data_IF_621474585428
#
_entry.id   IF_621474585428
#
_cell.length_a   1.000
_cell.length_b   1.000
_cell.length_c   1.000
_cell.angle_alpha   90.00
_cell.angle_beta   90.00
_cell.angle_gamma   90.00
#
_symmetry.space_group_name_H-M   'P 1'
#
loop_
_entity.id
_entity.type
_entity.pdbx_description
1 polymer ?
#
# COMPACT_ATOMS: atom_id res chain seq x y z
N UNK A 1 46.73 48.66 35.87
CA UNK A 1 47.09 47.77 35.59
C UNK A 1 45.93 46.82 35.52
N UNK A 2 44.94 46.75 34.22
CA UNK A 2 44.28 45.69 33.49
C UNK A 2 44.58 44.29 33.05
N UNK A 3 44.29 43.61 32.97
CA UNK A 3 44.62 42.42 32.11
C UNK A 3 43.48 42.21 31.19
N UNK A 4 43.72 41.75 30.22
CA UNK A 4 42.54 41.74 29.23
C UNK A 4 42.14 40.38 29.02
N UNK A 5 40.53 40.38 29.25
CA UNK A 5 39.23 39.58 29.52
C UNK A 5 39.48 38.69 27.91
N UNK A 6 40.10 37.56 28.03
CA UNK A 6 39.97 36.63 26.86
C UNK A 6 38.66 36.42 26.60
N UNK A 7 38.13 36.62 25.28
CA UNK A 7 36.80 35.66 25.03
C UNK A 7 37.47 34.34 24.84
N UNK A 8 36.94 33.21 25.28
CA UNK A 8 36.55 32.21 24.86
C UNK A 8 35.67 31.97 23.41
N UNK A 9 35.85 31.67 22.40
CA UNK A 9 35.29 31.55 21.36
C UNK A 9 35.22 30.08 21.70
N UNK A 10 33.81 29.95 22.13
CA UNK A 10 32.96 28.34 21.94
C UNK A 10 33.55 27.11 20.44
N UNK A 11 35.05 26.95 20.11
CA UNK A 11 34.53 26.27 19.16
C UNK A 11 33.55 24.83 19.19
N UNK A 12 32.29 25.29 18.51
CA UNK A 12 31.63 24.33 18.36
C UNK A 12 32.13 23.29 17.15
N UNK A 13 32.78 22.20 17.68
CA UNK A 13 33.00 21.54 16.36
C UNK A 13 31.88 21.28 15.45
N UNK A 14 31.51 21.39 14.11
CA UNK A 14 30.98 21.19 13.41
C UNK A 14 30.39 19.56 13.21
N UNK A 15 29.38 19.24 13.63
CA UNK A 15 29.05 17.78 14.29
C UNK A 15 28.93 17.08 12.54
N UNK A 16 29.60 16.27 12.50
CA UNK A 16 29.85 15.74 11.24
C UNK A 16 28.49 14.96 10.77
N UNK A 17 28.18 14.86 9.60
CA UNK A 17 26.78 14.57 9.24
C UNK A 17 27.13 12.47 9.59
N UNK A 18 25.45 12.55 10.00
CA UNK A 18 24.85 11.07 10.27
C UNK A 18 24.25 10.46 9.69
N UNK A 19 24.39 9.79 8.78
CA UNK A 19 23.55 8.43 8.20
C UNK A 19 23.39 7.14 8.90
N UNK A 20 22.42 7.32 9.46
CA UNK A 20 21.99 5.89 9.68
C UNK A 20 21.05 5.26 8.61
N UNK A 21 21.33 4.22 8.41
CA UNK A 21 20.47 3.69 7.35
C UNK A 21 20.23 1.63 7.39
N UNK A 22 19.27 1.59 7.14
CA UNK A 22 18.31 0.39 6.83
C UNK A 22 19.09 -0.47 5.53
N UNK A 23 19.98 0.16 4.62
CA UNK A 23 20.35 -0.60 3.74
C UNK A 23 21.81 -0.21 3.09
N UNK A 24 22.75 -1.02 2.76
CA UNK A 24 24.09 -0.67 2.66
C UNK A 24 24.56 0.13 1.30
N UNK A 25 23.60 1.42 1.03
CA UNK A 25 23.47 1.58 -0.35
C UNK A 25 25.18 2.90 -0.34
N UNK A 26 25.92 2.66 -0.86
CA UNK A 26 27.01 3.57 -0.86
C UNK A 26 26.70 5.43 -1.54
N UNK A 27 25.60 5.68 -2.69
CA UNK A 27 25.41 6.56 -3.22
C UNK A 27 24.53 7.44 -2.64
N UNK A 28 23.90 6.84 -1.42
CA UNK A 28 23.23 8.02 -0.04
C UNK A 28 24.11 8.97 0.06
N UNK A 29 25.91 8.64 -0.11
CA UNK A 29 26.67 9.84 -0.18
C UNK A 29 27.32 11.13 -0.40
N UNK A 30 26.65 10.94 -2.06
CA UNK A 30 26.74 11.23 -2.90
C UNK A 30 25.65 12.78 -3.36
N UNK A 31 24.73 12.23 -2.28
CA UNK A 31 23.94 13.09 -2.33
C UNK A 31 23.64 14.25 -1.71
N UNK A 32 23.16 16.00 -1.98
CA UNK A 32 23.85 16.89 -1.41
C UNK A 32 22.80 17.34 -0.01
N UNK A 33 23.09 16.91 1.01
CA UNK A 33 23.27 16.84 2.25
C UNK A 33 23.10 17.89 2.85
N UNK A 34 24.23 19.16 2.28
CA UNK A 34 24.70 20.23 2.72
C UNK A 34 23.94 21.42 2.54
N UNK A 35 22.63 20.86 1.72
CA UNK A 35 21.81 21.78 0.92
C UNK A 35 20.54 21.87 1.59
N UNK A 36 19.65 22.67 1.67
CA UNK A 36 18.43 22.53 2.37
C UNK A 36 17.70 21.84 0.57
N UNK A 37 16.39 21.20 1.39
CA UNK A 37 15.77 20.57 0.04
C UNK A 37 15.54 21.35 -0.96
N UNK A 38 14.38 22.67 -0.40
CA UNK A 38 14.22 23.56 -2.28
C UNK A 38 15.63 23.66 -3.36
N UNK A 39 16.56 24.10 -1.94
CA UNK A 39 17.87 24.33 -3.19
C UNK A 39 18.46 23.10 -4.24
N UNK A 40 17.81 21.86 -3.94
CA UNK A 40 18.72 20.87 -4.79
C UNK A 40 18.38 20.51 -5.99
N UNK A 41 19.22 20.48 -6.73
CA UNK A 41 19.85 20.76 -8.27
C UNK A 41 18.51 19.52 -8.81
N UNK A 42 18.20 20.20 -10.35
CA UNK A 42 16.83 19.76 -10.93
C UNK A 42 17.28 18.10 -11.18
N UNK A 43 18.67 18.01 -11.67
CA UNK A 43 19.11 16.65 -12.37
C UNK A 43 19.41 15.77 -11.20
N UNK A 44 19.18 15.86 -9.52
CA UNK A 44 19.07 15.52 -8.79
C UNK A 44 17.94 14.88 -7.90
N UNK A 45 17.19 15.77 -8.32
CA UNK A 45 15.32 15.60 -8.31
C UNK A 45 14.49 14.78 -9.03
N UNK A 46 14.14 13.85 -9.00
CA UNK A 46 13.25 12.60 -9.80
C UNK A 46 12.01 13.86 -9.92
N UNK A 47 11.56 14.29 -10.92
CA UNK A 47 10.78 15.68 -11.49
C UNK A 47 9.54 14.84 -11.52
N UNK A 48 8.93 15.29 -9.78
CA UNK A 48 7.53 14.56 -9.49
C UNK A 48 7.01 15.79 -8.45
N UNK A 49 5.66 16.10 -8.82
CA UNK A 49 4.75 16.72 -8.21
C UNK A 49 4.82 17.04 -6.81
N UNK A 50 4.93 17.98 -6.13
CA UNK A 50 5.12 18.67 -4.97
C UNK A 50 3.79 17.96 -3.90
N UNK A 51 3.45 17.47 -3.23
CA UNK A 51 2.53 17.38 -2.63
C UNK A 51 2.04 18.38 -1.54
N UNK A 52 0.58 18.74 -0.96
CA UNK A 52 0.82 19.30 0.11
C UNK A 52 0.95 19.17 1.54
N UNK A 53 2.33 19.34 1.99
CA UNK A 53 2.87 18.63 3.32
C UNK A 53 2.73 19.40 4.17
N UNK A 54 2.84 19.49 5.45
CA UNK A 54 3.31 20.44 6.26
C UNK A 54 5.26 20.82 6.49
N UNK A 55 5.15 19.39 6.05
CA UNK A 55 6.77 18.98 5.88
C UNK A 55 7.35 19.34 4.23
N UNK A 56 8.26 19.84 3.98
CA UNK A 56 9.08 19.90 3.06
C UNK A 56 9.31 18.47 2.31
N UNK A 57 8.82 17.84 1.35
CA UNK A 57 8.88 16.48 0.94
C UNK A 57 9.81 16.65 -0.63
N UNK A 58 10.74 16.29 -1.13
CA UNK A 58 11.31 16.23 -2.29
C UNK A 58 11.54 14.63 -2.91
N UNK A 59 11.62 13.90 -3.96
CA UNK A 59 11.84 13.24 -4.71
C UNK A 59 13.26 12.98 -5.29
N UNK A 60 13.88 11.59 -5.32
CA UNK A 60 15.42 11.88 -5.98
C UNK A 60 15.27 10.74 -6.33
N UNK A 61 16.60 10.40 -7.12
CA UNK A 61 16.89 9.03 -7.81
C UNK A 61 17.85 8.93 -6.96
N UNK A 62 18.00 7.41 -6.42
CA UNK A 62 19.15 6.41 -6.05
C UNK A 62 19.32 5.25 -6.22
N UNK A 63 20.39 4.62 -7.04
CA UNK A 63 20.79 3.12 -7.23
C UNK A 63 19.48 2.94 -8.17
N UNK A 64 18.60 3.53 -8.91
CA UNK A 64 17.95 2.53 -10.05
C UNK A 64 16.52 2.93 -9.38
N UNK A 65 16.37 3.13 -8.54
CA UNK A 65 14.86 3.36 -7.43
C UNK A 65 14.97 5.19 -6.94
N UNK A 66 13.58 5.54 -6.70
CA UNK A 66 13.01 6.51 -6.30
C UNK A 66 13.16 6.69 -5.23
N UNK A 67 13.60 7.56 -4.43
CA UNK A 67 13.10 7.66 -2.61
C UNK A 67 12.64 8.86 -2.64
N UNK A 68 12.19 9.13 -1.64
CA UNK A 68 10.71 10.29 -0.87
C UNK A 68 12.10 10.98 0.67
N UNK A 69 12.39 11.93 -0.02
CA UNK A 69 13.14 12.84 1.31
C UNK A 69 11.90 14.39 2.17
N UNK A 70 12.14 13.46 3.50
CA UNK A 70 11.39 14.56 4.32
C UNK A 70 11.84 15.38 5.14
N UNK A 71 12.03 16.83 5.33
CA UNK A 71 12.58 17.46 6.26
C UNK A 71 11.85 17.48 7.27
N UNK A 72 12.54 17.12 8.41
CA UNK A 72 11.80 17.06 10.12
C UNK A 72 12.79 17.57 10.93
N UNK A 73 12.25 17.42 12.17
CA UNK A 73 13.69 17.29 13.23
C UNK A 73 14.06 16.34 13.65
N UNK A 74 15.29 15.95 13.94
CA UNK A 74 16.03 14.43 14.24
C UNK A 74 15.05 14.05 15.53
N UNK A 75 14.58 14.24 16.39
CA UNK A 75 13.81 13.26 17.05
C UNK A 75 12.80 12.36 16.47
N UNK A 76 12.15 13.57 15.55
CA UNK A 76 11.00 13.06 14.59
C UNK A 76 11.19 12.33 13.54
N UNK A 77 12.33 12.15 12.90
CA UNK A 77 12.97 11.64 11.69
C UNK A 77 13.28 10.53 12.15
N UNK A 78 13.86 10.40 13.43
CA UNK A 78 14.70 9.22 14.26
C UNK A 78 13.61 8.10 14.36
N UNK A 79 12.52 8.61 15.38
CA UNK A 79 11.10 8.12 15.49
C UNK A 79 10.29 7.63 14.66
N UNK A 80 9.90 8.31 13.46
CA UNK A 80 9.31 7.74 12.51
C UNK A 80 9.74 6.89 11.62
N UNK A 81 11.62 6.73 11.72
CA UNK A 81 12.51 5.87 11.01
C UNK A 81 12.19 3.99 11.93
N UNK A 82 12.45 4.18 12.87
CA UNK A 82 12.50 3.48 14.10
C UNK A 82 11.09 2.32 13.83
N UNK A 83 10.00 3.59 14.03
CA UNK A 83 8.82 2.96 13.58
C UNK A 83 8.46 2.20 12.52
N UNK A 84 8.57 2.98 11.39
CA UNK A 84 8.63 2.37 10.16
C UNK A 84 9.21 0.92 10.08
N UNK A 85 10.12 0.90 10.16
CA UNK A 85 11.40 -0.77 10.61
C UNK A 85 10.35 -1.21 11.58
N UNK A 86 9.81 -0.84 12.49
CA UNK A 86 9.06 -1.95 12.97
C UNK A 86 7.75 -2.43 12.49
N UNK A 87 7.15 -1.73 12.11
CA UNK A 87 5.98 -1.66 11.57
C UNK A 87 6.53 -3.05 10.04
N UNK A 88 7.29 -2.83 9.39
CA UNK A 88 8.22 -3.53 8.26
C UNK A 88 8.25 -5.07 8.62
N UNK A 89 8.80 -5.42 9.65
CA UNK A 89 9.18 -6.77 10.04
C UNK A 89 8.23 -7.21 11.02
N UNK A 90 7.13 -6.53 11.05
CA UNK A 90 6.15 -7.25 11.42
C UNK A 90 4.94 -7.49 9.99
N UNK A 91 5.17 -7.25 8.74
CA UNK A 91 4.47 -7.11 7.78
C UNK A 91 2.93 -6.58 7.68
N UNK A 92 3.23 -5.19 8.43
CA UNK A 92 2.40 -4.20 8.03
C UNK A 92 2.75 -3.96 6.77
N UNK A 93 1.36 -3.24 5.92
CA UNK A 93 1.73 -2.32 4.44
C UNK A 93 2.45 -0.97 5.23
N UNK A 94 3.28 -0.65 4.86
CA UNK A 94 4.11 0.77 4.64
C UNK A 94 5.30 1.19 3.47
N UNK A 95 5.48 2.49 3.91
CA UNK A 95 6.72 2.74 2.92
C UNK A 95 8.02 2.25 3.62
N UNK A 96 8.75 1.52 3.28
CA UNK A 96 10.37 1.07 3.24
C UNK A 96 10.95 2.25 3.44
N UNK A 97 11.79 2.43 4.88
CA UNK A 97 12.23 3.38 5.49
C UNK A 97 14.04 2.88 5.21
N UNK A 98 14.66 4.15 4.35
CA UNK A 98 15.61 3.87 3.73
C UNK A 98 17.06 4.73 4.78
N UNK A 99 16.84 6.05 4.92
CA UNK A 99 17.71 6.26 6.15
C UNK A 99 17.31 7.76 6.76
N UNK A 100 18.25 8.26 8.38
CA UNK A 100 17.77 9.20 8.75
C UNK A 100 19.05 9.73 8.01
N UNK A 101 18.99 10.87 7.92
CA UNK A 101 20.42 12.18 7.87
C UNK A 101 20.29 12.81 8.87
N UNK A 102 20.97 13.26 9.62
CA UNK A 102 21.34 14.24 10.97
C UNK A 102 22.45 15.10 11.11
N UNK A 103 22.42 16.04 11.93
CA UNK A 103 24.08 16.79 11.90
C UNK A 103 24.17 17.59 10.40
N UNK A 104 23.17 17.73 9.48
CA UNK A 104 23.42 18.43 7.81
C UNK A 104 23.55 20.21 8.71
N UNK A 105 24.68 20.28 8.04
CA UNK A 105 25.50 21.88 7.72
C UNK A 105 25.22 22.20 6.44
N UNK A 106 25.20 23.46 6.11
CA UNK A 106 25.43 24.31 4.70
C UNK A 106 26.68 24.55 4.87
N UNK A 107 27.52 24.95 3.56
CA UNK A 107 28.77 25.47 3.51
C UNK A 107 28.80 26.63 4.02
N UNK A 108 28.07 27.23 5.48
CA UNK A 108 28.28 28.45 5.90
C UNK A 108 28.52 27.88 7.30
N UNK A 109 27.99 26.30 7.69
CA UNK A 109 27.96 25.87 8.81
C UNK A 109 26.94 26.28 9.96
N UNK A 110 26.02 26.38 9.00
CA UNK A 110 24.80 26.89 9.53
C UNK A 110 23.99 25.45 9.90
N UNK A 111 23.00 24.99 10.91
CA UNK A 111 22.68 23.89 11.11
C UNK A 111 21.20 23.28 10.10
N UNK A 112 21.17 22.50 9.52
CA UNK A 112 19.74 22.37 8.61
C UNK A 112 19.04 21.31 9.06
N UNK A 113 17.66 21.31 8.88
CA UNK A 113 17.10 20.36 9.12
C UNK A 113 17.04 18.76 8.95
N UNK A 114 17.02 18.37 9.88
CA UNK A 114 17.24 16.43 9.59
C UNK A 114 16.03 15.73 8.50
N UNK A 115 16.57 14.48 7.78
CA UNK A 115 15.90 14.21 7.11
C UNK A 115 15.10 12.91 6.95
N UNK A 116 14.03 12.30 7.04
CA UNK A 116 13.91 11.44 6.95
C UNK A 116 13.72 10.31 5.10
N UNK A 117 14.35 9.54 5.12
CA UNK A 117 14.42 8.80 3.55
C UNK A 117 13.83 7.90 3.63
N UNK A 118 12.89 7.19 2.58
CA UNK A 118 11.47 6.08 2.56
C UNK A 118 11.94 5.69 1.21
N UNK A 119 11.83 4.89 0.70
CA UNK A 119 11.54 4.64 -0.57
C UNK A 119 10.30 4.89 -1.33
N UNK A 120 10.50 5.19 -2.87
CA UNK A 120 9.09 5.47 -3.21
C UNK A 120 8.02 4.33 -3.59
N UNK A 121 7.12 4.16 -3.10
CA UNK A 121 6.38 2.92 -3.19
C UNK A 121 5.78 3.17 -5.30
N UNK A 122 6.30 2.36 -5.94
CA UNK A 122 6.22 2.22 -7.31
C UNK A 122 4.64 2.52 -7.05
N UNK A 123 3.70 2.51 -8.21
CA UNK A 123 2.34 2.34 -8.43
C UNK A 123 1.98 2.26 -7.75
N UNK A 124 2.18 3.26 -7.01
CA UNK A 124 1.20 3.82 -5.61
C UNK A 124 0.57 4.99 -6.23
N UNK A 125 -0.75 5.52 -5.98
CA UNK A 125 -1.83 6.58 -6.31
C UNK A 125 -2.28 7.47 -5.02
N UNK A 126 -1.16 8.71 -5.38
CA UNK A 126 -2.21 9.30 -3.87
C UNK A 126 -3.92 9.53 -4.08
N UNK A 127 -4.51 10.23 -2.97
CA UNK A 127 -6.26 9.86 -3.05
C UNK A 127 -6.12 10.95 -4.09
N UNK A 128 -5.45 12.41 -3.94
CA UNK A 128 -5.75 13.62 -4.76
C UNK A 128 -6.37 13.09 -6.04
N UNK A 129 -4.99 11.76 -6.77
CA UNK A 129 -5.17 11.06 -8.10
C UNK A 129 -6.75 10.35 -8.06
N UNK A 130 -7.06 9.61 -7.03
CA UNK A 130 -8.20 8.83 -6.72
C UNK A 130 -9.31 9.37 -6.89
N UNK A 131 -9.47 10.45 -6.09
CA UNK A 131 -10.69 11.07 -5.62
C UNK A 131 -11.11 12.37 -6.49
N UNK A 132 -9.76 12.47 -7.71
CA UNK A 132 -9.98 13.66 -8.95
C UNK A 132 -11.10 13.49 -9.81
N UNK A 133 -12.10 14.36 -10.19
CA UNK A 133 -12.87 14.11 -10.99
C UNK A 133 -13.19 12.64 -12.03
N UNK A 134 -14.45 11.89 -12.06
CA UNK A 134 -15.13 11.22 -12.56
C UNK A 134 -14.46 9.65 -11.73
N UNK A 135 -14.22 9.81 -10.25
CA UNK A 135 -14.23 8.71 -9.59
C UNK A 135 -15.93 8.32 -9.37
N UNK A 136 -15.75 6.59 -9.82
CA UNK A 136 -17.46 6.06 -9.43
C UNK A 136 -17.71 5.60 -8.14
N UNK A 137 -19.09 5.14 -7.66
CA UNK A 137 -19.14 5.20 -6.08
C UNK A 137 -18.67 3.77 -6.13
N UNK A 138 -18.57 3.13 -6.72
CA UNK A 138 -17.72 1.59 -6.67
C UNK A 138 -16.16 1.64 -6.43
N UNK A 139 -15.35 2.40 -7.11
CA UNK A 139 -14.00 2.61 -6.63
C UNK A 139 -14.49 3.50 -5.25
N UNK A 140 -14.72 4.38 -4.65
CA UNK A 140 -14.98 5.25 -3.84
C UNK A 140 -15.19 3.99 -2.39
N UNK A 141 -15.79 2.90 -2.76
CA UNK A 141 -16.14 2.02 -1.62
C UNK A 141 -14.89 1.19 -1.64
N UNK A 142 -14.37 0.58 -2.59
CA UNK A 142 -13.02 -0.07 -3.05
C UNK A 142 -11.88 0.51 -2.07
N UNK A 143 -11.86 2.00 -1.88
CA UNK A 143 -10.80 2.82 -1.74
C UNK A 143 -11.04 2.55 0.34
N UNK A 144 -12.20 2.82 0.60
CA UNK A 144 -12.69 2.69 2.20
C UNK A 144 -12.69 1.04 2.37
N UNK A 145 -12.67 0.29 1.54
CA UNK A 145 -12.29 -1.06 1.84
C UNK A 145 -11.45 -0.98 2.46
N UNK A 146 -10.23 -0.83 1.72
CA UNK A 146 -8.88 -0.70 1.53
C UNK A 146 -7.99 0.06 2.75
N UNK A 147 -8.56 0.86 2.97
CA UNK A 147 -7.97 1.82 4.30
C UNK A 147 -8.53 0.92 5.68
N UNK A 148 -9.80 0.88 5.34
CA UNK A 148 -10.42 -0.20 6.42
C UNK A 148 -9.82 -1.63 6.88
N UNK A 149 -9.29 -2.34 5.71
CA UNK A 149 -8.27 -3.55 6.03
C UNK A 149 -7.01 -3.35 6.76
N UNK A 150 -6.62 -1.54 5.94
CA UNK A 150 -5.08 -1.56 6.75
C UNK A 150 -5.31 -0.97 7.67
N UNK A 151 -6.62 -0.40 9.24
CA UNK A 151 -6.59 0.05 10.53
C UNK A 151 -6.70 -1.00 10.99
N UNK A 152 -7.43 -2.13 10.01
CA UNK A 152 -7.73 -3.62 11.04
C UNK A 152 -6.15 -4.58 11.47
N UNK A 153 -5.65 -3.88 10.52
CA UNK A 153 -4.08 -4.70 10.21
C UNK A 153 -3.02 -4.01 11.27
N UNK A 154 -3.11 -2.75 11.04
CA UNK A 154 -2.25 -2.36 12.12
C UNK A 154 -2.87 -2.42 13.69
N UNK A 155 -4.11 -1.96 14.12
CA UNK A 155 -5.40 -2.41 15.31
C UNK A 155 -4.45 -3.95 15.43
N UNK A 156 -4.36 -4.81 14.83
CA UNK A 156 -4.58 -6.61 15.35
C UNK A 156 -2.69 -6.55 15.81
N UNK A 157 -1.79 -5.79 15.34
CA UNK A 157 -0.48 -5.77 15.73
C UNK A 157 -0.43 -4.65 16.85
N UNK A 158 -1.06 -4.02 17.91
CA UNK A 158 -1.34 -3.46 18.41
C UNK A 158 -1.04 -2.16 18.38
N UNK A 159 -0.77 -1.17 16.90
CA UNK A 159 -0.42 -0.14 16.54
C UNK A 159 -1.11 1.13 16.51
N UNK A 160 -0.99 2.17 17.21
CA UNK A 160 -1.95 3.20 17.05
C UNK A 160 -1.57 4.36 16.44
N UNK A 161 -2.60 4.74 15.46
CA UNK A 161 -1.63 5.53 14.53
C UNK A 161 -2.15 6.67 14.55
N UNK A 162 -2.85 7.59 15.15
CA UNK A 162 -2.95 8.92 16.15
C UNK A 162 -3.42 9.95 14.97
N UNK A 163 -2.95 9.71 13.76
CA UNK A 163 -3.45 10.62 12.89
C UNK A 163 -3.71 10.17 11.27
N UNK A 164 -4.98 9.36 10.84
CA UNK A 164 -4.84 8.78 10.29
C UNK A 164 -5.82 9.64 8.93
N UNK A 165 -5.43 9.41 8.05
CA UNK A 165 -5.70 10.77 6.89
C UNK A 165 -5.42 9.75 5.54
N UNK A 166 -6.53 10.81 4.55
CA UNK A 166 -6.08 10.47 3.08
C UNK A 166 -4.50 10.51 2.35
N UNK A 167 -3.94 11.58 2.83
CA UNK A 167 -2.51 12.27 3.22
C UNK A 167 -1.72 11.44 3.61
N UNK A 168 -1.94 10.62 4.73
CA UNK A 168 -0.33 9.81 5.08
C UNK A 168 -1.30 8.32 4.79
N UNK A 169 -2.18 8.17 3.51
CA UNK A 169 -2.23 7.03 2.88
C UNK A 169 -1.63 6.92 1.21
N UNK A 170 -1.31 5.70 0.97
CA UNK A 170 -0.94 5.39 -0.14
C UNK A 170 -2.07 4.29 -0.59
N UNK A 171 -2.33 4.63 -2.05
CA UNK A 171 -3.08 3.05 -2.65
C UNK A 171 -2.30 2.62 -3.58
N UNK A 172 -2.17 1.01 -3.85
CA UNK A 172 -2.03 0.20 -5.15
C UNK A 172 -3.15 -0.42 -6.04
N UNK A 173 -3.16 -0.74 -6.58
CA UNK A 173 -4.51 -1.38 -7.24
C UNK A 173 -3.93 -3.08 -6.86
N UNK A 174 -4.69 -3.63 -6.79
CA UNK A 174 -4.70 -4.99 -6.11
C UNK A 174 -6.20 -6.03 -6.66
N UNK A 175 -5.90 -6.47 -7.57
CA UNK A 175 -6.53 -7.42 -8.65
C UNK A 175 -8.33 -7.06 -8.47
N UNK A 176 -8.79 -5.75 -8.91
CA UNK A 176 -10.27 -4.94 -8.77
C UNK A 176 -10.43 -4.41 -7.83
N UNK A 177 -9.39 -4.88 -6.39
CA UNK A 177 -9.99 -3.61 -5.43
C UNK A 177 -8.48 -3.20 -5.39
N UNK A 178 -8.29 -2.39 -3.98
CA UNK A 178 -7.03 -1.85 -3.60
C UNK A 178 -6.48 -2.25 -2.39
N UNK A 179 -5.31 -1.88 -2.51
CA UNK A 179 -4.64 -1.79 -1.26
C UNK A 179 -3.50 -0.79 -0.27
N UNK A 180 -4.13 -0.35 1.02
CA UNK A 180 -3.72 0.92 1.09
C UNK A 180 -2.07 0.61 1.92
N UNK A 181 -1.23 1.42 1.94
CA UNK A 181 -0.21 1.62 2.86
C UNK A 181 -0.09 3.17 3.80
N UNK A 182 0.40 2.46 4.59
CA UNK A 182 0.67 3.63 5.84
C UNK A 182 1.98 4.32 5.15
N UNK A 183 2.42 6.01 5.13
CA UNK A 183 2.91 6.32 4.67
C UNK A 183 3.75 7.64 5.59
N UNK A 184 3.02 8.07 6.95
CA UNK A 184 3.73 8.58 7.63
C UNK A 184 3.13 8.03 9.51
N UNK A 185 4.10 7.73 9.97
CA UNK A 185 4.22 7.18 11.58
C UNK A 185 4.78 8.18 12.15
N UNK A 186 4.51 8.84 12.36
CA UNK A 186 5.25 10.36 13.10
C UNK A 186 4.72 10.12 14.62
N UNK A 187 2.85 10.23 14.67
CA UNK A 187 2.08 10.35 15.67
C UNK A 187 2.35 8.73 16.28
N UNK A 188 2.56 7.81 15.72
CA UNK A 188 2.58 5.80 15.89
C UNK A 188 3.21 5.87 17.26
N UNK A 189 2.05 4.75 17.61
CA UNK A 189 2.98 3.88 19.18
C UNK A 189 2.09 2.76 18.91
N UNK A 190 3.23 1.48 19.40
CA UNK A 190 3.04 0.70 19.43
C UNK A 190 2.47 -0.09 20.65
N UNK A 191 1.86 -0.73 21.24
CA UNK A 191 1.14 -1.60 22.54
C UNK A 191 1.32 -3.09 22.30
N UNK A 192 1.05 -3.65 23.57
CA UNK A 192 0.88 -5.05 23.78
C UNK A 192 -0.13 -5.53 23.03
N UNK A 193 -0.97 -4.46 22.45
CA UNK A 193 -2.93 -4.57 22.03
C UNK A 193 -3.66 -3.50 22.03
N UNK A 194 -4.03 -3.13 21.45
CA UNK A 194 -5.16 -2.10 21.68
C UNK A 194 -6.29 -2.11 22.28
N UNK A 195 -7.05 -1.12 23.28
CA UNK A 195 -8.45 -1.00 24.18
C UNK A 195 -9.11 -0.71 23.16
N UNK A 196 -10.38 -0.99 23.36
CA UNK A 196 -11.48 -0.93 22.67
C UNK A 196 -11.40 1.08 21.98
N UNK A 197 -11.03 1.82 23.70
CA UNK A 197 -11.42 3.10 23.32
C UNK A 197 -9.94 3.67 22.32
N UNK A 198 -8.92 2.85 22.23
CA UNK A 198 -7.90 3.76 21.72
C UNK A 198 -8.64 3.22 20.26
N UNK A 199 -8.96 1.91 19.60
CA UNK A 199 -9.14 1.80 18.13
C UNK A 199 -10.19 2.63 18.02
N UNK A 200 -11.44 2.57 18.87
CA UNK A 200 -12.50 3.96 18.62
C UNK A 200 -12.47 5.19 18.49
N UNK A 201 -10.81 5.40 19.12
CA UNK A 201 -10.10 7.14 18.97
C UNK A 201 -9.30 7.28 17.71
N UNK A 202 -8.91 6.05 17.38
CA UNK A 202 -8.09 6.13 15.37
C UNK A 202 -9.07 6.68 14.47
N UNK A 203 -10.35 5.42 14.74
CA UNK A 203 -11.69 5.35 14.16
C UNK A 203 -12.13 6.79 14.01
N UNK A 204 -12.30 7.59 15.07
CA UNK A 204 -12.81 8.66 15.22
C UNK A 204 -11.72 10.18 14.67
N UNK A 205 -10.58 9.83 14.56
CA UNK A 205 -9.39 10.65 13.81
C UNK A 205 -9.53 10.02 12.18
N UNK A 206 -9.74 9.60 11.73
CA UNK A 206 -9.92 8.85 10.39
C UNK A 206 -11.34 9.48 9.84
N UNK A 207 -12.28 9.05 11.10
CA UNK A 207 -13.44 10.22 10.42
C UNK A 207 -13.65 11.66 9.98
N UNK A 208 -13.02 12.38 11.19
CA UNK A 208 -12.52 13.70 10.96
C UNK A 208 -11.77 14.60 9.73
N UNK A 209 -10.72 13.88 10.04
CA UNK A 209 -9.35 13.95 8.80
C UNK A 209 -10.34 13.38 7.75
N UNK A 210 -10.90 12.90 7.54
CA UNK A 210 -10.56 12.17 5.82
C UNK A 210 -12.17 13.43 5.50
N UNK A 211 -12.92 12.96 6.24
CA UNK A 211 -13.83 14.17 5.98
C UNK A 211 -13.84 15.67 5.71
N UNK A 212 -12.57 16.01 6.06
CA UNK A 212 -12.34 17.48 5.94
C UNK A 212 -11.13 17.42 4.43
N UNK A 213 -10.36 16.55 4.32
CA UNK A 213 -9.63 16.40 3.07
C UNK A 213 -10.39 16.18 1.67
N UNK A 214 -11.62 15.63 2.35
CA UNK A 214 -12.59 15.41 1.01
C UNK A 214 -13.46 16.72 1.02
N UNK A 215 -13.90 17.22 1.70
CA UNK A 215 -14.70 18.32 1.48
C UNK A 215 -13.41 19.65 1.46
N UNK A 216 -12.04 19.71 1.39
CA UNK A 216 -11.27 20.57 0.55
C UNK A 216 -11.36 20.33 -0.71
N UNK A 217 -10.77 18.97 -1.07
CA UNK A 217 -11.52 18.65 -2.46
C UNK A 217 -12.90 19.14 -3.31
N UNK A 218 -13.61 19.13 -3.00
CA UNK A 218 -15.22 19.29 -3.11
C UNK A 218 -15.19 20.91 -3.18
N UNK A 219 -14.47 21.53 -2.49
CA UNK A 219 -14.56 23.28 -2.24
C UNK A 219 -13.55 23.43 -3.68
N UNK A 220 -12.65 22.75 -4.02
CA UNK A 220 -11.47 23.17 -5.39
C UNK A 220 -12.42 22.62 -5.98
N UNK A 221 -13.30 21.85 -6.41
CA UNK A 221 -14.15 21.56 -7.44
C UNK A 221 -13.50 20.48 -8.00
N UNK A 222 -12.73 19.04 -7.35
CA UNK A 222 -12.69 18.18 -7.89
C UNK A 222 -12.78 16.80 -7.15
N UNK A 223 -13.64 17.16 -6.31
CA UNK A 223 -14.52 15.89 -6.13
C UNK A 223 -15.70 15.65 -7.26
N UNK A 224 -16.13 14.83 -7.30
CA UNK A 224 -17.15 14.43 -7.82
C UNK A 224 -18.52 14.79 -7.25
N UNK A 225 -19.38 14.96 -7.88
CA UNK A 225 -20.51 15.56 -7.08
C UNK A 225 -21.39 14.53 -6.85
N UNK A 226 -21.60 13.33 -7.00
CA UNK A 226 -22.09 12.38 -6.34
C UNK A 226 -21.17 11.71 -5.72
N UNK A 227 -20.33 12.33 -4.83
CA UNK A 227 -19.85 11.70 -3.60
C UNK A 227 -19.71 12.58 -2.58
N UNK A 228 -20.14 11.79 -1.22
CA UNK A 228 -20.61 12.84 -0.24
C UNK A 228 -19.17 12.09 0.92
N UNK A 229 -18.67 13.69 1.13
CA UNK A 229 -17.37 13.50 1.78
C UNK A 229 -17.70 12.52 3.71
N UNK A 230 -18.39 12.85 3.95
CA UNK A 230 -19.30 12.58 4.95
C UNK A 230 -19.56 11.56 5.08
N UNK A 231 -20.41 10.76 4.30
CA UNK A 231 -20.74 9.34 3.63
C UNK A 231 -19.90 8.20 3.77
N UNK A 232 -18.82 8.72 2.84
CA UNK A 232 -17.58 7.75 2.63
C UNK A 232 -16.69 7.93 3.93
N UNK A 233 -16.69 8.78 4.58
CA UNK A 233 -15.63 9.18 5.99
C UNK A 233 -16.59 8.11 7.44
N UNK A 234 -17.60 8.14 7.18
CA UNK A 234 -18.47 7.06 8.03
C UNK A 234 -18.32 5.69 7.19
N UNK A 235 -18.30 5.39 6.12
CA UNK A 235 -18.13 4.04 5.32
C UNK A 235 -16.95 3.04 5.96
N UNK A 236 -15.99 4.07 6.38
CA UNK A 236 -14.20 3.66 6.74
C UNK A 236 -14.86 3.36 7.79
N UNK A 237 -15.25 3.80 8.92
CA UNK A 237 -15.62 3.47 10.12
C UNK A 237 -17.03 1.92 10.40
N UNK A 238 -17.79 1.96 9.12
CA UNK A 238 -18.83 0.89 9.01
C UNK A 238 -18.11 -0.61 8.52
N UNK A 239 -17.18 -0.02 7.63
CA UNK A 239 -16.48 -1.15 7.29
C UNK A 239 -15.35 -1.72 7.86
N UNK A 240 -14.20 -1.00 8.73
CA UNK A 240 -13.63 -1.39 9.80
C UNK A 240 -14.25 -1.91 10.70
N UNK A 241 -15.58 -1.55 11.36
CA UNK A 241 -16.28 -2.08 12.46
C UNK A 241 -16.79 -3.54 12.62
N UNK A 242 -17.18 -4.15 10.93
CA UNK A 242 -18.08 -5.20 10.16
C UNK A 242 -16.77 -6.54 9.92
N UNK A 243 -15.30 -5.56 9.45
CA UNK A 243 -14.74 -6.33 9.28
C UNK A 243 -13.68 -6.98 10.68
N UNK A 244 -13.43 -5.97 11.71
CA UNK A 244 -12.92 -6.20 12.99
C UNK A 244 -14.01 -7.37 13.41
N UNK A 245 -15.29 -7.22 13.79
CA UNK A 245 -16.39 -8.37 14.04
C UNK A 245 -15.99 -9.56 13.53
N UNK A 246 -15.89 -9.67 12.11
CA UNK A 246 -15.38 -10.61 11.54
C UNK A 246 -14.65 -11.61 11.79
N UNK A 247 -13.26 -10.83 12.20
CA UNK A 247 -11.90 -11.40 12.27
C UNK A 247 -12.02 -11.93 14.05
N UNK A 248 -12.18 -10.92 14.83
CA UNK A 248 -12.58 -11.61 16.28
C UNK A 248 -13.87 -11.73 17.19
N UNK A 249 -15.08 -12.02 16.52
CA UNK A 249 -15.90 -11.93 16.80
C UNK A 249 -16.51 -13.71 17.22
N UNK A 250 -16.84 -13.76 18.24
CA UNK A 250 -17.40 -15.09 18.36
C UNK A 250 -18.67 -15.62 17.53
N UNK A 251 -18.62 -16.80 17.17
CA UNK A 251 -19.88 -17.50 16.50
C UNK A 251 -20.21 -18.58 16.94
N UNK A 252 -21.51 -18.56 17.16
CA UNK A 252 -22.14 -20.11 18.05
C UNK A 252 -23.33 -20.60 17.06
N UNK A 253 -23.27 -21.98 17.22
CA UNK A 253 -23.97 -23.14 16.08
C UNK A 253 -24.33 -23.83 17.03
N UNK A 254 -24.62 -25.40 16.31
CA UNK A 254 -24.88 -26.64 17.03
C UNK A 254 -24.03 -27.41 16.75
N UNK A 255 -23.71 -28.39 17.70
CA UNK A 255 -23.12 -29.39 17.13
C UNK A 255 -22.53 -30.00 15.71
N UNK A 256 -24.15 -30.35 15.48
CA UNK A 256 -24.39 -31.03 13.84
C UNK A 256 -23.75 -30.62 12.77
N UNK A 257 -23.33 -28.54 12.97
CA UNK A 257 -22.84 -27.89 12.11
C UNK A 257 -21.50 -28.00 12.26
N UNK A 258 -20.72 -28.91 12.61
CA UNK A 258 -19.17 -28.25 12.97
C UNK A 258 -18.58 -28.16 11.86
N UNK A 259 -19.16 -28.34 10.66
CA UNK A 259 -19.12 -27.65 9.42
C UNK A 259 -18.67 -26.40 9.39
N UNK A 260 -19.46 -25.66 10.60
CA UNK A 260 -19.03 -24.22 9.80
C UNK A 260 -17.55 -24.13 10.56
N UNK A 261 -16.44 -24.56 11.14
CA UNK A 261 -15.45 -24.54 11.62
C UNK A 261 -14.71 -24.00 10.30
N UNK A 262 -14.08 -24.80 9.45
CA UNK A 262 -13.72 -24.94 8.52
C UNK A 262 -14.00 -23.70 7.41
N UNK A 263 -15.38 -23.70 7.55
CA UNK A 263 -16.14 -22.63 6.08
C UNK A 263 -16.04 -21.10 7.43
N UNK A 264 -15.93 -21.05 8.50
CA UNK A 264 -14.85 -19.68 9.35
C UNK A 264 -13.76 -19.71 8.97
N UNK A 265 -12.53 -20.57 9.17
CA UNK A 265 -11.16 -20.62 8.93
C UNK A 265 -11.06 -20.19 7.37
N UNK A 266 -12.01 -20.75 6.11
CA UNK A 266 -11.73 -20.60 4.72
C UNK A 266 -12.34 -18.57 4.27
N UNK A 267 -13.33 -18.54 5.49
CA UNK A 267 -13.55 -16.94 5.17
C UNK A 267 -12.93 -16.10 5.44
N UNK A 268 -12.01 -16.29 6.55
CA UNK A 268 -10.81 -15.46 7.21
C UNK A 268 -9.49 -15.43 6.53
N UNK A 269 -9.24 -16.42 5.75
CA UNK A 269 -8.06 -16.97 4.73
C UNK A 269 -8.25 -15.99 3.37
N UNK A 270 -9.68 -16.26 3.04
CA UNK A 270 -10.49 -15.67 2.07
C UNK A 270 -9.91 -14.11 2.14
N UNK A 271 -10.19 -13.72 3.33
CA UNK A 271 -9.95 -11.88 3.55
C UNK A 271 -8.82 -11.99 3.58
N UNK A 272 -7.32 -12.98 3.48
CA UNK A 272 -6.12 -12.49 3.27
C UNK A 272 -5.59 -12.55 5.11
N UNK A 273 -6.50 -13.19 5.62
CA UNK A 273 -6.19 -13.14 7.27
C UNK A 273 -5.76 -14.52 7.56
N UNK A 274 -4.29 -15.01 8.56
CA UNK A 274 -4.04 -15.99 9.00
C UNK A 274 -4.63 -16.58 10.60
N UNK A 275 -5.10 -17.62 11.08
CA UNK A 275 -5.67 -17.85 12.50
C UNK A 275 -4.41 -18.33 12.95
N UNK A 276 -4.35 -18.08 14.37
CA UNK A 276 -3.08 -19.01 14.89
C UNK A 276 -3.77 -20.04 15.71
N UNK A 277 -4.89 -19.20 16.11
CA UNK A 277 -5.74 -20.62 17.01
C UNK A 277 -7.10 -20.04 17.01
N UNK A 278 -7.91 -20.95 16.85
CA UNK A 278 -9.10 -21.26 17.32
C UNK A 278 -9.71 -21.69 18.54
N UNK A 279 -10.43 -20.59 19.51
CA UNK A 279 -10.51 -20.76 20.84
C UNK A 279 -12.07 -21.47 20.56
N UNK A 280 -12.52 -23.16 20.72
CA UNK A 280 -13.19 -23.92 21.04
C UNK A 280 -13.81 -24.22 22.08
N UNK A 281 -15.31 -23.57 22.47
CA UNK A 281 -16.13 -23.48 24.26
C UNK A 281 -17.15 -24.83 23.44
N UNK A 282 -17.69 -25.39 24.60
CA UNK A 282 -19.12 -26.19 24.42
C UNK A 282 -19.79 -25.56 25.47
N UNK A 283 -21.03 -25.75 25.38
CA UNK A 283 -22.11 -25.53 26.76
C UNK A 283 -21.61 -26.67 27.54
N UNK A 284 -22.27 -27.09 28.64
CA UNK A 284 -22.44 -27.90 29.44
C UNK A 284 -23.05 -29.28 29.22
N UNK A 285 -24.36 -29.46 28.24
CA UNK A 285 -24.76 -29.95 26.76
C UNK A 285 -23.88 -30.57 25.96
N UNK A 286 -23.11 -30.07 25.75
CA UNK A 286 -22.21 -30.45 24.52
C UNK A 286 -23.04 -30.09 23.04
N UNK A 287 -24.10 -29.40 23.33
CA UNK A 287 -25.09 -29.33 22.14
C UNK A 287 -24.54 -28.00 21.47
N UNK A 288 -24.14 -26.86 21.81
CA UNK A 288 -23.50 -25.74 21.78
C UNK A 288 -22.38 -25.84 21.15
N UNK A 289 -21.73 -25.23 20.27
CA UNK A 289 -20.46 -24.97 20.02
C UNK A 289 -20.49 -23.16 19.61
N UNK A 290 -19.16 -22.72 20.71
CA UNK A 290 -19.10 -21.36 20.55
C UNK A 290 -17.18 -21.69 19.87
N UNK A 291 -17.09 -20.83 18.53
CA UNK A 291 -15.72 -20.68 17.95
C UNK A 291 -15.34 -19.21 18.71
N UNK A 292 -14.07 -18.48 18.55
CA UNK A 292 -13.46 -17.19 18.24
C UNK A 292 -12.24 -17.36 17.86
N UNK A 293 -12.19 -16.96 16.66
CA UNK A 293 -10.95 -17.07 15.77
C UNK A 293 -10.03 -16.08 16.90
N UNK A 294 -7.94 -16.82 16.85
CA UNK A 294 -7.07 -16.04 17.13
C UNK A 294 -6.38 -15.26 15.86
N UNK A 295 -6.96 -14.20 15.20
CA UNK A 295 -6.37 -13.49 13.99
C UNK A 295 -5.10 -13.03 14.66
N UNK A 296 -3.78 -13.26 13.59
CA UNK A 296 -2.52 -13.07 14.44
C UNK A 296 -1.95 -12.36 13.37
N UNK A 297 -2.20 -12.46 12.22
CA UNK A 297 -1.40 -11.88 10.65
C UNK A 297 -2.15 -11.87 9.64
N UNK A 298 -1.71 -10.86 8.65
CA UNK A 298 -2.35 -10.33 7.16
C UNK A 298 -1.75 -10.81 6.83
N UNK A 299 -2.06 -11.18 5.44
CA UNK A 299 -0.87 -11.73 3.80
C UNK A 299 -0.47 -13.19 3.78
N UNK A 300 -1.68 -13.63 4.23
CA UNK A 300 -2.37 -15.28 3.71
C UNK A 300 -1.46 -15.58 2.60
N UNK A 301 -1.80 -15.03 1.37
CA UNK A 301 -1.58 -15.51 0.37
C UNK A 301 -0.44 -14.88 -0.68
N UNK A 302 -0.16 -13.57 -0.15
CA UNK A 302 0.86 -12.86 -0.30
C UNK A 302 2.39 -13.53 0.14
N UNK A 303 2.48 -13.76 1.08
CA UNK A 303 3.32 -14.10 1.63
C UNK A 303 3.52 -16.09 1.11
N UNK A 304 2.48 -16.98 0.85
CA UNK A 304 2.44 -17.86 -0.05
C UNK A 304 3.11 -17.47 -1.40
N UNK A 305 2.51 -16.88 -2.36
CA UNK A 305 3.10 -16.47 -3.18
C UNK A 305 4.57 -15.95 -3.68
N UNK A 306 4.91 -15.63 -2.40
CA UNK A 306 6.61 -14.57 -2.85
C UNK A 306 7.48 -16.00 -2.06
N UNK A 307 6.67 -16.99 -1.19
CA UNK A 307 7.88 -18.06 -1.16
C UNK A 307 7.73 -19.23 -1.89
N UNK A 308 6.31 -19.41 -2.58
CA UNK A 308 6.67 -20.37 -4.05
C UNK A 308 7.00 -19.74 -5.52
N UNK A 309 7.27 -18.55 -5.62
CA UNK A 309 7.74 -18.08 -7.06
C UNK A 309 8.43 -16.76 -6.79
N UNK A 310 8.69 -16.17 -5.18
CA UNK A 310 9.50 -14.94 -5.38
C UNK A 310 8.80 -13.85 -6.09
N UNK A 311 7.52 -13.82 -6.06
CA UNK A 311 7.08 -12.48 -6.75
C UNK A 311 5.88 -11.78 -5.66
N UNK A 312 7.02 -10.53 -5.22
CA UNK A 312 5.88 -9.95 -4.60
C UNK A 312 4.70 -8.99 -4.96
N UNK A 313 3.54 -9.06 -4.52
CA UNK A 313 2.19 -9.16 -4.98
C UNK A 313 1.39 -8.83 -4.21
N UNK A 314 0.36 -8.10 -4.36
CA UNK A 314 -1.27 -7.41 -3.29
C UNK A 314 -1.82 -8.62 -2.84
N UNK A 315 -2.69 -8.51 -1.86
CA UNK A 315 -3.08 -10.29 -1.38
C UNK A 315 -3.95 -10.84 -2.41
N UNK A 316 -5.24 -9.49 -2.90
CA UNK A 316 -6.24 -10.04 -4.21
C UNK A 316 -5.40 -10.60 -5.27
N UNK A 317 -3.89 -9.62 -5.42
CA UNK A 317 -3.55 -10.40 -6.79
C UNK A 317 -2.71 -11.56 -6.28
N UNK A 318 -1.84 -11.71 -5.35
CA UNK A 318 -1.62 -12.89 -4.81
C UNK A 318 -2.58 -14.18 -4.73
N UNK A 319 -3.40 -14.05 -4.02
CA UNK A 319 -5.34 -14.96 -4.26
C UNK A 319 -4.78 -15.30 -6.04
N UNK A 320 -5.24 -13.92 -6.74
CA UNK A 320 -5.37 -14.59 -8.51
C UNK A 320 -4.56 -15.42 -9.10
N UNK A 321 -3.42 -15.06 -8.69
CA UNK A 321 -2.52 -15.56 -9.46
C UNK A 321 -2.07 -17.00 -8.84
N UNK A 322 -2.20 -17.42 -7.65
CA UNK A 322 -2.39 -19.11 -6.39
C UNK A 322 -3.41 -19.53 -7.35
N UNK A 323 -4.91 -19.12 -7.62
CA UNK A 323 -5.47 -20.04 -8.18
C UNK A 323 -4.74 -19.70 -9.72
N UNK A 324 -4.57 -19.17 -10.80
CA UNK A 324 -3.72 -19.50 -11.74
C UNK A 324 -2.97 -20.70 -11.50
N UNK A 325 -2.22 -20.66 -10.54
CA UNK A 325 -1.25 -21.76 -10.52
C UNK A 325 -1.70 -22.99 -10.04
N UNK A 326 -2.47 -23.20 -9.08
CA UNK A 326 -3.65 -24.01 -8.95
C UNK A 326 -4.17 -24.97 -10.01
N UNK A 327 -4.70 -24.00 -11.18
CA UNK A 327 -5.27 -24.38 -12.20
C UNK A 327 -4.42 -24.85 -13.31
N UNK A 328 -3.28 -24.11 -13.46
CA UNK A 328 -2.19 -24.86 -14.14
C UNK A 328 -1.81 -26.59 -13.33
N UNK A 329 -1.52 -26.30 -11.87
CA UNK A 329 -1.35 -27.88 -11.39
C UNK A 329 -2.44 -28.71 -11.86
N UNK A 330 -3.52 -28.64 -11.90
CA UNK A 330 -4.67 -29.50 -12.09
C UNK A 330 -4.53 -29.82 -13.54
N UNK A 331 -4.25 -28.85 -14.87
CA UNK A 331 -4.74 -29.15 -15.88
C UNK A 331 -3.22 -29.72 -16.68
N UNK A 332 -2.14 -29.67 -16.11
CA UNK A 332 -0.30 -30.63 -16.26
C UNK A 332 -0.53 -31.90 -15.84
N UNK A 333 -1.25 -32.30 -14.72
CA UNK A 333 -1.46 -33.50 -14.07
C UNK A 333 -0.65 -34.24 -12.76
N UNK A 334 -0.13 -32.73 -12.19
CA UNK A 334 1.17 -32.47 -11.64
C UNK A 334 0.46 -32.40 -10.10
N UNK A 335 -0.17 -33.40 -10.17
CA UNK A 335 -0.88 -33.14 -8.45
C UNK A 335 -0.20 -34.01 -7.18
N UNK A 336 0.38 -34.86 -7.98
CA UNK A 336 2.11 -35.37 -6.50
C UNK A 336 3.17 -34.72 -6.96
N UNK A 337 3.15 -33.94 -7.91
CA UNK A 337 4.50 -32.91 -7.63
C UNK A 337 4.80 -32.62 -6.34
N UNK A 338 6.17 -31.69 -6.25
CA UNK A 338 6.39 -30.72 -5.48
C UNK A 338 5.61 -29.04 -5.73
N UNK A 339 4.95 -28.71 -4.67
CA UNK A 339 4.38 -27.25 -5.11
C UNK A 339 5.31 -26.16 -5.46
N UNK A 340 6.82 -26.29 -5.09
CA UNK A 340 7.50 -25.73 -5.35
C UNK A 340 8.18 -25.16 -7.10
N UNK A 341 8.21 -26.67 -7.16
CA UNK A 341 8.75 -26.96 -8.38
C UNK A 341 7.67 -26.61 -9.61
N UNK A 342 6.31 -26.55 -9.17
CA UNK A 342 5.12 -26.55 -10.23
C UNK A 342 5.30 -25.05 -10.09
N UNK A 343 5.08 -24.20 -9.08
CA UNK A 343 5.14 -22.97 -9.23
C UNK A 343 6.54 -22.08 -10.21
N UNK A 344 7.57 -22.69 -10.01
CA UNK A 344 8.80 -22.37 -10.79
C UNK A 344 8.66 -22.33 -12.36
N UNK A 345 7.85 -24.02 -12.60
CA UNK A 345 7.63 -23.75 -14.08
C UNK A 345 6.82 -22.52 -14.46
N UNK A 346 5.45 -22.61 -13.77
CA UNK A 346 4.24 -22.08 -14.12
C UNK A 346 4.52 -20.51 -14.46
N UNK A 347 5.71 -20.21 -13.09
CA UNK A 347 6.27 -18.63 -13.12
C UNK A 347 7.49 -18.88 -14.46
N UNK A 348 8.07 -19.50 -15.42
CA UNK A 348 8.93 -19.66 -15.92
C UNK A 348 8.12 -19.83 -17.35
N UNK A 349 7.12 -20.45 -17.53
CA UNK A 349 6.44 -21.07 -18.77
C UNK A 349 5.15 -20.04 -19.39
N UNK A 350 4.50 -19.77 -17.78
CA UNK A 350 3.27 -18.70 -17.84
C UNK A 350 3.54 -17.29 -17.48
N UNK A 351 3.73 -17.15 -16.40
CA UNK A 351 4.02 -15.42 -15.85
C UNK A 351 4.75 -14.60 -16.52
N UNK A 352 6.38 -14.88 -16.52
CA UNK A 352 7.57 -14.16 -17.45
C UNK A 352 6.92 -14.09 -18.75
N UNK A 353 6.36 -15.32 -19.60
CA UNK A 353 7.15 -15.15 -21.02
C UNK A 353 5.57 -13.76 -21.04
N UNK A 354 4.56 -13.82 -20.34
CA UNK A 354 3.60 -12.93 -20.74
C UNK A 354 4.13 -11.45 -20.72
N UNK A 355 4.32 -11.30 -19.02
CA UNK A 355 5.24 -9.74 -18.94
C UNK A 355 6.35 -9.78 -20.07
N UNK A 356 6.87 -10.47 -20.25
CA UNK A 356 8.33 -9.90 -20.94
C UNK A 356 7.53 -10.01 -23.05
N UNK A 357 6.62 -10.44 -23.17
CA UNK A 357 5.75 -9.86 -24.41
C UNK A 357 4.97 -8.47 -24.13
N UNK A 358 4.77 -7.98 -23.23
CA UNK A 358 4.39 -6.59 -23.42
C UNK A 358 5.32 -5.55 -23.85
N UNK A 359 4.85 -4.84 -24.51
CA UNK A 359 5.80 -3.48 -25.17
C UNK A 359 6.87 -3.10 -24.10
N UNK A 360 7.99 -2.76 -24.26
CA UNK A 360 8.56 -1.88 -22.94
C UNK A 360 8.34 -0.43 -23.27
N UNK A 361 7.45 0.02 -23.78
CA UNK A 361 6.99 1.31 -23.72
C UNK A 361 5.69 1.69 -22.48
N UNK A 362 5.45 -0.01 -22.61
CA UNK A 362 3.59 0.03 -21.93
C UNK A 362 3.96 -0.67 -20.40
N UNK A 363 5.35 -1.27 -20.53
CA UNK A 363 5.32 -2.31 -19.12
C UNK A 363 5.49 -1.26 -17.38
N UNK A 364 5.46 0.19 -17.96
CA UNK A 364 5.29 1.33 -16.66
C UNK A 364 3.62 1.59 -16.60
N UNK A 365 2.90 1.02 -17.55
CA UNK A 365 1.47 1.30 -17.48
C UNK A 365 0.76 1.16 -15.95
N UNK A 366 1.01 0.05 -15.76
CA UNK A 366 0.51 -1.19 -14.54
C UNK A 366 1.88 -1.91 -13.80
N UNK A 367 1.54 -2.34 -12.50
CA UNK A 367 2.73 -3.61 -12.07
C UNK A 367 2.36 -4.91 -12.67
N UNK A 368 3.50 -5.65 -12.48
CA UNK A 368 3.05 -6.85 -13.93
C UNK A 368 2.12 -8.03 -13.21
N UNK A 369 2.11 -7.66 -11.51
CA UNK A 369 1.24 -8.66 -11.46
C UNK A 369 -0.19 -8.55 -11.55
N UNK A 370 -0.47 -7.05 -11.61
CA UNK A 370 -2.40 -6.71 -11.93
C UNK A 370 -2.34 -6.66 -13.33
N UNK A 371 -1.04 -6.41 -14.42
CA UNK A 371 -1.57 -6.50 -15.77
C UNK A 371 -1.59 -8.39 -15.75
N UNK A 372 -1.16 -8.73 -15.46
CA UNK A 372 -1.46 -10.97 -15.49
C UNK A 372 -2.94 -10.62 -14.70
N UNK A 373 -3.22 -10.34 -14.33
CA UNK A 373 -4.71 -10.19 -13.21
C UNK A 373 -5.36 -9.68 -14.51
N UNK A 374 -5.49 -8.61 -15.07
CA UNK A 374 -6.60 -8.06 -15.71
C UNK A 374 -6.52 -8.73 -17.44
N UNK A 375 -4.98 -9.24 -17.06
CA UNK A 375 -5.36 -10.01 -19.01
C UNK A 375 -6.34 -11.58 -18.47
N UNK A 376 -6.46 -11.87 -17.34
CA UNK A 376 -6.75 -13.23 -17.21
C UNK A 376 -8.65 -12.38 -17.63
N UNK A 377 -8.83 -11.82 -16.56
CA UNK A 377 -9.83 -11.36 -16.60
C UNK A 377 -10.42 -10.66 -18.71
N UNK A 378 -9.81 -9.90 -19.15
CA UNK A 378 -9.72 -9.11 -20.47
C UNK A 378 -10.09 -10.93 -21.40
N UNK A 379 -9.19 -12.36 -21.01
CA UNK A 379 -9.29 -13.86 -21.48
C UNK A 379 -11.13 -13.84 -21.13
N UNK A 380 -11.50 -14.13 -20.24
CA UNK A 380 -12.43 -14.85 -19.64
C UNK A 380 -14.04 -13.95 -20.10
N UNK A 381 -13.65 -12.65 -20.52
CA UNK A 381 -14.62 -12.02 -21.30
C UNK A 381 -14.57 -12.05 -22.64
N UNK A 382 -13.31 -12.26 -23.31
CA UNK A 382 -13.56 -12.38 -24.79
C UNK A 382 -14.01 -13.79 -24.79
N UNK A 383 -13.19 -15.10 -23.98
CA UNK A 383 -13.96 -16.49 -24.21
C UNK A 383 -15.92 -16.36 -23.66
N UNK A 384 -16.06 -15.61 -23.18
CA UNK A 384 -17.71 -15.57 -22.99
C UNK A 384 -18.15 -14.95 -24.16
N UNK A 385 -17.72 -14.04 -24.62
CA UNK A 385 -18.21 -13.12 -26.02
C UNK A 385 -18.38 -13.89 -27.47
N UNK A 386 -17.37 -15.20 -27.54
CA UNK A 386 -17.20 -15.78 -28.82
C UNK A 386 -17.48 -16.94 -28.22
N UNK A 387 -17.74 -17.28 -26.99
CA UNK A 387 -18.11 -18.84 -26.77
C UNK A 387 -17.36 -19.93 -26.91
N UNK A 388 -16.20 -19.64 -27.03
CA UNK A 388 -14.83 -20.43 -27.26
C UNK A 388 -14.22 -19.94 -26.26
N UNK A 389 -13.04 -21.29 -26.02
CA UNK A 389 -11.79 -21.04 -25.31
C UNK A 389 -10.56 -20.14 -26.31
N UNK A 390 -10.47 -18.76 -25.18
CA UNK A 390 -9.43 -17.70 -26.25
C UNK A 390 -8.12 -18.30 -25.81
N UNK A 391 -7.25 -18.41 -26.67
CA UNK A 391 -5.80 -18.39 -26.39
C UNK A 391 -5.15 -17.13 -25.57
N UNK A 392 -4.21 -17.63 -24.83
CA UNK A 392 -3.73 -16.52 -23.89
C UNK A 392 -2.86 -15.62 -24.88
N UNK A 393 -2.11 -16.04 -25.89
CA UNK A 393 -1.56 -15.05 -26.81
C UNK A 393 -3.05 -14.32 -27.19
N UNK A 394 -3.32 -14.51 -27.68
CA UNK A 394 -4.85 -13.84 -28.51
C UNK A 394 -4.97 -12.68 -27.83
N UNK A 395 -5.48 -13.23 -26.66
CA UNK A 395 -6.06 -12.13 -25.63
C UNK A 395 -5.09 -11.18 -24.82
N UNK A 396 -3.97 -11.69 -25.01
CA UNK A 396 -2.92 -10.65 -24.97
C UNK A 396 -2.61 -9.77 -25.48
N UNK A 397 -2.62 -9.66 -27.26
CA UNK A 397 -3.14 -8.66 -27.94
C UNK A 397 -3.98 -8.15 -27.77
N UNK A 398 -5.18 -8.66 -28.09
CA UNK A 398 -6.13 -7.61 -28.00
C UNK A 398 -6.00 -6.85 -26.21
N UNK A 399 -5.58 -7.12 -25.05
CA UNK A 399 -5.80 -6.94 -23.91
C UNK A 399 -4.59 -5.49 -24.04
N UNK A 400 -3.43 -5.60 -24.80
CA UNK A 400 -2.67 -4.50 -24.95
C UNK A 400 -3.03 -3.17 -25.71
N UNK A 401 -3.54 -3.39 -26.69
CA UNK A 401 -4.58 -2.50 -27.55
C UNK A 401 -5.26 -2.70 -27.24
N UNK A 402 -6.58 -2.77 -26.80
CA UNK A 402 -7.62 -2.13 -26.65
C UNK A 402 -7.88 -1.64 -25.49
N UNK A 403 -6.91 -2.12 -23.98
CA UNK A 403 -6.97 -1.84 -22.89
C UNK A 403 -5.58 -0.93 -22.61
N UNK A 404 -4.43 -2.35 -22.23
CA UNK A 404 -3.27 -0.77 -21.68
C UNK A 404 -2.75 0.00 -22.22
N UNK A 405 -3.00 0.18 -23.45
CA UNK A 405 -2.49 1.80 -24.16
C UNK A 405 -3.00 2.74 -23.96
N UNK A 406 -4.19 2.38 -23.48
CA UNK A 406 -5.03 3.37 -22.86
C UNK A 406 -5.00 4.17 -21.52
N UNK A 407 -4.12 3.09 -20.97
CA UNK A 407 -3.69 3.36 -19.15
C UNK A 407 -2.83 4.28 -18.94
N UNK A 408 -3.14 5.16 -17.65
CA UNK A 408 -1.98 5.83 -17.93
C UNK A 408 -0.96 5.38 -17.42
N UNK A 409 0.37 5.91 -17.22
CA UNK A 409 1.64 5.13 -16.71
C UNK A 409 1.48 5.80 -15.08
N UNK A 410 1.21 4.44 -14.52
CA UNK A 410 0.79 4.49 -12.79
C UNK A 410 2.51 4.49 -12.28
N UNK A 411 3.91 3.71 -12.99
CA UNK A 411 4.94 3.95 -12.52
C UNK A 411 5.35 5.55 -11.50
N UNK A 412 5.18 6.14 -12.66
CA UNK A 412 5.24 7.99 -12.57
C UNK A 412 4.41 8.57 -11.53
N UNK A 413 3.21 8.40 -11.29
CA UNK A 413 2.21 8.83 -10.21
C UNK A 413 2.43 9.13 -9.32
N UNK A 414 2.60 10.43 -8.75
CA UNK A 414 3.20 10.98 -7.37
C UNK A 414 2.40 11.65 -6.57
N UNK A 415 1.66 12.36 -7.12
CA UNK A 415 0.69 13.30 -6.61
C UNK A 415 0.41 14.70 -7.96
N UNK A 416 -1.11 14.39 -8.39
CA UNK A 416 -1.27 15.50 -8.84
C UNK A 416 -0.54 17.21 -8.46
N UNK A 417 0.13 18.09 -9.81
CA UNK A 417 0.71 18.91 -9.63
C UNK A 417 -0.65 20.19 -9.32
N UNK A 418 -0.84 21.06 -8.40
CA UNK A 418 -1.85 21.74 -8.00
C UNK A 418 -1.06 22.91 -9.11
N UNK A 419 -1.14 22.74 -10.65
CA UNK A 419 -1.43 24.06 -11.38
C UNK A 419 -1.84 23.24 -12.80
N UNK A 420 -2.90 23.33 -13.28
CA UNK A 420 -3.17 23.42 -14.71
C UNK A 420 -2.68 22.04 -15.82
N UNK A 421 -2.67 20.89 -15.62
CA UNK A 421 -3.32 20.16 -16.36
C UNK A 421 -4.06 19.97 -16.34
N UNK A 422 -4.65 20.63 -17.67
CA UNK A 422 -5.97 19.75 -17.88
C UNK A 422 -5.31 18.39 -18.50
N UNK A 423 -5.95 17.52 -17.70
CA UNK A 423 -6.50 15.87 -17.97
C UNK A 423 -6.81 15.76 -19.26
N UNK A 424 -6.17 15.44 -20.41
CA UNK A 424 -7.17 14.59 -21.29
C UNK A 424 -8.46 14.25 -20.89
N UNK A 425 -9.84 14.45 -21.30
CA UNK A 425 -10.76 13.54 -21.11
C UNK A 425 -10.66 12.80 -21.72
N UNK A 426 -9.77 11.40 -21.02
CA UNK A 426 -9.69 10.32 -21.86
C UNK A 426 -11.52 9.77 -21.21
N UNK A 427 -12.69 9.77 -22.09
CA UNK A 427 -13.17 9.39 -22.45
C UNK A 427 -13.01 7.98 -21.18
N UNK A 428 -13.58 7.85 -20.31
CA UNK A 428 -14.09 6.41 -20.02
C UNK A 428 -15.12 5.86 -20.85
N UNK A 429 -14.73 5.12 -21.69
CA UNK A 429 -15.74 4.42 -22.39
C UNK A 429 -16.83 4.16 -21.57
N UNK A 430 -17.65 4.20 -21.74
CA UNK A 430 -19.37 3.85 -21.03
C UNK A 430 -19.46 1.80 -20.72
N UNK A 431 -18.53 1.57 -21.93
CA UNK A 431 -17.93 0.29 -21.97
C UNK A 431 -17.08 -0.59 -21.53
N UNK A 432 -16.37 0.62 -20.17
CA UNK A 432 -15.14 -0.59 -19.51
C UNK A 432 -16.16 -1.67 -19.41
N UNK A 433 -15.37 -2.81 -20.02
CA UNK A 433 -15.98 -4.08 -19.55
C UNK A 433 -16.02 -4.68 -17.91
N UNK A 434 -15.06 -4.25 -17.14
CA UNK A 434 -14.80 -4.24 -15.27
C UNK A 434 -15.84 -4.07 -14.91
N UNK A 435 -16.79 -3.62 -15.33
CA UNK A 435 -17.98 -3.08 -14.47
C UNK A 435 -19.50 -3.69 -15.05
N UNK A 436 -19.40 -4.47 -16.26
CA UNK A 436 -20.46 -5.77 -16.64
C UNK A 436 -19.92 -7.07 -15.61
N UNK A 437 -18.97 -7.14 -14.68
CA UNK A 437 -18.60 -8.40 -13.91
C UNK A 437 -19.35 -7.82 -12.36
#
# INVERSE_FOLDING_TARGET
MAGPIGLRGSNRMAGSLNITSAIADPELLDLPWNLPLEEWPDDTIAALPKGISRHLVRFAHLSGYVIAIKETSAEFARREYDMLRTLQRIDVPCVEPVAVITNRTDALGNELESVLVTRHLKFSLPYRALYSQSLRPETATRLVDALAVLLVRLHIVGFFWGDVSLSNTLFRRDAGAFAAYLVDAETGQIYNGLSNGQRENDLEIARVNIAGELLDLQSGGRLDEDLDPVEISNGIVTAYRNLWKELTGPEEFDQSERWRINRRVERLNNLGFDIEELAIKTDESGTQVRIQPKVVDAGHHSRRLLRLTGLDAGENQARRLLNDLDSYRVTFAKKDSDEEMVAHEWLAQVFEPVIRAIPKDLRGKLEPAEIFHQLLDHRWYMSQNEGRDVPLAEALNSYVDEVLRHRRDEATVIAPVTENITLPTDVIDEDDWRLKV
#
